data_IF_475141597918
#
_entry.id   IF_475141597918
#
_cell.length_a   1.000
_cell.length_b   1.000
_cell.length_c   1.000
_cell.angle_alpha   90.00
_cell.angle_beta   90.00
_cell.angle_gamma   90.00
#
_symmetry.space_group_name_H-M   'P 1'
#
loop_
_entity.id
_entity.type
_entity.pdbx_description
1 polymer ?
#
# COMPACT_ATOMS: atom_id res chain seq x y z
N UNK A 1 14.98 4.47 7.06
CA UNK A 1 14.92 3.41 5.96
C UNK A 1 13.34 4.57 5.33
N UNK A 2 12.18 5.10 5.76
CA UNK A 2 11.53 5.91 5.05
C UNK A 2 12.51 7.10 4.44
N UNK A 3 12.83 7.44 4.74
CA UNK A 3 12.91 9.23 4.27
C UNK A 3 14.82 8.34 3.38
N UNK A 4 15.36 7.10 3.43
CA UNK A 4 15.79 6.50 2.39
C UNK A 4 15.65 5.70 1.34
N UNK A 5 14.03 5.49 1.46
CA UNK A 5 13.74 4.47 0.58
C UNK A 5 12.88 5.51 -0.69
N UNK A 6 12.96 7.00 -0.47
CA UNK A 6 12.95 7.88 -1.33
C UNK A 6 14.01 8.50 -2.51
N UNK A 7 15.21 8.17 -1.57
CA UNK A 7 16.67 8.72 -2.52
C UNK A 7 16.89 7.07 -2.87
N UNK A 8 17.17 5.72 -2.59
CA UNK A 8 17.82 4.49 -2.30
C UNK A 8 16.28 3.82 -3.50
N UNK A 9 15.31 3.74 -3.90
CA UNK A 9 14.69 3.05 -4.50
C UNK A 9 14.32 1.93 -3.17
N UNK A 10 14.44 1.77 -2.30
CA UNK A 10 14.37 0.46 -1.16
C UNK A 10 12.74 0.48 -0.64
N UNK A 11 12.23 -0.17 -0.59
CA UNK A 11 10.62 -1.05 -0.38
C UNK A 11 11.07 -0.72 1.22
N UNK A 12 10.31 -0.16 2.80
CA UNK A 12 10.33 -0.09 3.79
C UNK A 12 9.82 -1.61 4.22
N UNK A 13 10.22 -2.45 4.99
CA UNK A 13 10.03 -3.30 5.57
C UNK A 13 8.85 -3.51 6.41
N UNK A 14 8.03 -2.85 6.54
CA UNK A 14 6.78 -2.55 6.49
C UNK A 14 6.03 -2.99 5.49
N UNK A 15 5.74 -2.29 4.43
CA UNK A 15 5.05 -2.30 3.08
C UNK A 15 5.46 -3.33 2.28
N UNK A 16 6.55 -4.02 2.87
CA UNK A 16 7.22 -5.62 2.31
C UNK A 16 6.53 -6.50 3.00
N UNK A 17 5.59 -6.26 4.25
CA UNK A 17 5.31 -7.88 4.71
C UNK A 17 4.12 -7.09 5.10
N UNK A 18 3.22 -6.05 4.33
CA UNK A 18 1.99 -5.60 4.18
C UNK A 18 1.02 -7.09 3.32
N UNK A 19 1.02 -7.53 2.23
CA UNK A 19 0.49 -8.32 1.46
C UNK A 19 0.57 -9.92 2.68
N UNK A 20 1.98 -10.04 2.66
CA UNK A 20 1.55 -11.89 3.31
C UNK A 20 0.73 -11.50 4.55
N UNK A 21 0.96 -10.35 5.19
CA UNK A 21 0.15 -10.55 6.47
C UNK A 21 -0.98 -10.00 6.12
N UNK A 22 -1.43 -9.48 5.37
CA UNK A 22 -2.80 -9.32 4.58
C UNK A 22 -3.54 -10.96 4.42
N UNK A 23 -2.74 -11.47 3.30
CA UNK A 23 -3.07 -12.85 3.03
C UNK A 23 -3.19 -14.12 3.96
N UNK A 24 -2.62 -14.07 4.96
CA UNK A 24 -2.80 -15.12 6.16
C UNK A 24 -4.17 -14.50 7.10
N UNK A 25 -4.09 -12.99 6.86
CA UNK A 25 -5.62 -13.18 8.16
C UNK A 25 -6.78 -13.60 8.53
N UNK A 26 -7.15 -13.75 8.93
CA UNK A 26 -8.55 -14.63 8.95
C UNK A 26 -9.41 -13.73 8.87
N UNK A 27 -10.44 -13.87 7.71
CA UNK A 27 -11.44 -12.96 7.55
C UNK A 27 -12.30 -12.49 8.11
N UNK A 28 -13.19 -13.10 9.55
CA UNK A 28 -13.06 -12.24 10.43
C UNK A 28 -12.35 -11.65 11.37
N UNK A 29 -11.18 -11.63 11.26
CA UNK A 29 -10.30 -10.67 12.12
C UNK A 29 -10.42 -9.28 10.83
N UNK A 30 -10.04 -9.23 9.65
CA UNK A 30 -9.70 -8.26 8.68
C UNK A 30 -11.25 -8.07 8.39
N UNK A 31 -12.40 -8.48 8.19
CA UNK A 31 -13.60 -7.56 8.53
C UNK A 31 -13.62 -6.74 9.99
N UNK A 32 -13.45 -7.41 10.41
CA UNK A 32 -13.53 -6.38 12.08
C UNK A 32 -12.44 -5.62 12.22
N UNK A 33 -11.41 -5.33 11.42
CA UNK A 33 -10.62 -4.44 11.09
C UNK A 33 -10.56 -3.82 10.67
N UNK A 34 -11.16 -3.58 9.37
CA UNK A 34 -12.12 -2.70 8.95
C UNK A 34 -13.14 -1.99 9.33
N UNK A 35 -13.56 -2.80 9.62
CA UNK A 35 -15.08 -2.12 10.40
C UNK A 35 -14.69 -0.83 11.40
N UNK A 36 -14.12 -1.41 12.10
CA UNK A 36 -13.11 -0.40 13.78
C UNK A 36 -12.41 0.44 13.35
N UNK A 37 -11.64 -0.28 12.63
CA UNK A 37 -10.00 0.88 11.85
C UNK A 37 -10.99 1.84 10.79
N UNK A 38 -11.37 1.04 9.44
CA UNK A 38 -11.86 2.21 8.75
C UNK A 38 -10.51 2.97 7.98
N UNK A 39 -10.72 4.26 7.48
CA UNK A 39 -9.79 4.76 7.18
C UNK A 39 -8.20 4.79 8.15
N UNK A 40 -8.11 4.75 9.23
CA UNK A 40 -7.05 4.30 9.92
C UNK A 40 -6.20 3.23 10.03
N UNK A 41 -6.73 2.02 9.25
CA UNK A 41 -6.52 0.52 9.20
C UNK A 41 -4.78 0.79 8.54
N UNK A 42 -4.77 1.46 7.66
CA UNK A 42 -3.31 1.18 7.02
C UNK A 42 -2.69 2.25 7.95
N UNK A 43 -2.75 3.13 8.42
CA UNK A 43 -2.17 3.78 9.10
C UNK A 43 -1.98 3.29 11.07
N UNK A 44 -2.43 2.49 11.20
CA UNK A 44 -2.41 1.54 12.55
C UNK A 44 -1.54 0.15 12.28
N UNK A 45 -1.56 -0.12 11.26
CA UNK A 45 -0.56 -1.53 10.32
C UNK A 45 0.65 -0.87 10.55
N UNK A 46 1.01 0.47 9.41
CA UNK A 46 2.42 0.42 9.99
C UNK A 46 3.04 1.03 11.15
N UNK A 47 1.93 2.12 11.56
CA UNK A 47 2.60 1.88 12.81
C UNK A 47 3.19 1.01 13.73
N UNK A 48 2.03 -0.09 13.73
CA UNK A 48 2.04 -1.36 14.13
C UNK A 48 3.21 -2.11 14.07
N UNK A 49 3.71 -1.70 12.70
CA UNK A 49 4.93 -2.79 12.76
C UNK A 49 6.30 -2.12 12.93
N UNK A 50 6.09 -0.61 12.60
CA UNK A 50 7.13 0.13 12.98
C UNK A 50 7.43 0.24 14.72
N UNK A 51 6.19 -0.14 15.75
CA UNK A 51 6.66 -0.42 16.84
C UNK A 51 7.07 -1.40 17.27
N UNK A 52 6.43 -2.52 16.91
CA UNK A 52 7.22 -4.25 16.82
C UNK A 52 8.35 -4.42 16.17
N UNK A 53 8.82 -3.54 15.23
CA UNK A 53 10.59 -3.98 14.86
C UNK A 53 11.19 -2.74 15.73
N UNK A 54 10.55 -1.89 16.16
CA UNK A 54 11.35 -1.25 17.26
C UNK A 54 11.67 -2.45 18.59
N UNK A 55 10.54 -3.10 19.24
CA UNK A 55 10.54 -3.97 20.28
C UNK A 55 11.88 -5.23 19.77
N UNK A 56 11.38 -5.33 18.39
CA UNK A 56 12.63 -6.41 18.18
C UNK A 56 13.81 -6.37 18.50
N UNK A 57 14.28 -5.41 17.82
CA UNK A 57 15.40 -5.03 17.86
C UNK A 57 15.89 -4.54 19.40
N UNK A 58 14.99 -3.78 19.95
CA UNK A 58 15.70 -3.32 21.19
C UNK A 58 15.51 -4.50 22.27
N UNK A 59 14.57 -5.64 22.12
CA UNK A 59 14.60 -7.13 22.92
C UNK A 59 16.40 -7.59 22.27
N UNK A 60 16.55 -7.59 21.15
CA UNK A 60 17.92 -8.09 20.62
C UNK A 60 19.03 -7.54 20.75
N UNK A 61 19.01 -6.07 21.33
CA UNK A 61 19.91 -5.23 22.31
C UNK A 61 20.31 -5.63 23.64
N UNK A 62 19.26 -6.14 24.36
CA UNK A 62 19.02 -6.17 25.99
C UNK A 62 19.32 -7.52 25.87
N UNK A 63 19.25 -8.57 25.08
CA UNK A 63 19.63 -10.23 25.09
C UNK A 63 21.47 -9.94 24.69
N UNK A 64 21.72 -8.98 23.81
CA UNK A 64 22.97 -9.13 24.10
C UNK A 64 23.71 -8.54 25.17
N UNK A 65 23.52 -7.44 25.62
CA UNK A 65 23.67 -7.26 26.94
C UNK A 65 23.69 -8.06 28.32
N UNK A 66 22.64 -8.64 28.70
CA UNK A 66 22.45 -9.36 29.17
C UNK A 66 23.50 -11.03 29.09
N UNK A 67 23.66 -11.25 27.64
CA UNK A 67 24.58 -12.22 27.31
C UNK A 67 25.91 -12.27 27.97
N UNK A 68 26.58 -10.25 27.57
CA UNK A 68 27.72 -9.74 27.89
C UNK A 68 28.21 -10.16 29.62
N UNK A 69 27.16 -9.87 30.49
CA UNK A 69 27.30 -10.66 31.67
C UNK A 69 27.82 -12.10 31.68
N UNK A 70 27.34 -12.38 31.71
CA UNK A 70 27.77 -13.99 31.12
C UNK A 70 29.12 -14.44 30.44
N UNK A 71 29.13 -13.66 29.22
CA UNK A 71 30.27 -13.58 28.40
C UNK A 71 31.22 -12.70 27.59
N UNK A 72 31.91 -12.53 28.32
CA UNK A 72 33.14 -10.95 28.00
C UNK A 72 33.38 -11.35 26.11
N UNK A 73 32.76 -11.28 25.66
CA UNK A 73 33.28 -11.05 24.35
C UNK A 73 32.58 -9.99 23.77
N UNK A 74 34.39 -8.93 22.98
CA UNK A 74 34.07 -7.95 21.95
C UNK A 74 33.02 -8.00 21.23
N UNK A 75 32.63 -9.48 20.85
CA UNK A 75 32.26 -9.69 19.43
C UNK A 75 30.68 -10.19 19.46
N UNK A 76 29.74 -10.22 20.85
CA UNK A 76 28.76 -10.50 20.89
C UNK A 76 28.07 -9.56 20.49
N UNK A 77 27.95 -8.07 20.20
CA UNK A 77 26.91 -7.44 19.49
C UNK A 77 26.84 -7.50 18.45
N UNK A 78 27.66 -8.26 17.70
CA UNK A 78 27.98 -8.65 16.18
C UNK A 78 27.18 -9.89 15.80
N UNK A 79 27.30 -10.50 17.10
CA UNK A 79 26.48 -11.96 17.04
C UNK A 79 25.03 -11.84 16.67
N UNK A 80 24.69 -10.97 18.15
CA UNK A 80 23.10 -10.70 17.92
C UNK A 80 22.29 -9.82 16.52
N UNK A 81 23.23 -8.65 16.35
CA UNK A 81 22.93 -8.09 14.69
C UNK A 81 22.81 -8.95 14.05
N UNK A 82 23.80 -10.00 13.75
CA UNK A 82 24.08 -10.82 12.62
C UNK A 82 22.94 -11.88 12.53
N UNK A 83 21.85 -12.59 14.00
CA UNK A 83 20.95 -13.32 13.98
C UNK A 83 19.88 -12.29 13.33
N UNK A 84 19.63 -11.03 13.92
CA UNK A 84 18.37 -10.56 12.93
C UNK A 84 18.69 -9.76 11.95
N UNK A 85 20.13 -9.55 11.36
CA UNK A 85 20.25 -9.44 9.97
C UNK A 85 19.89 -11.20 9.00
N UNK A 86 19.91 -12.05 9.72
CA UNK A 86 19.79 -13.23 8.92
C UNK A 86 18.03 -13.56 9.00
N UNK A 87 18.02 -13.06 10.07
CA UNK A 87 16.04 -13.12 10.50
C UNK A 87 15.68 -12.28 8.82
N UNK A 88 16.09 -10.94 8.62
CA UNK A 88 15.39 -10.22 8.08
C UNK A 88 15.40 -11.00 6.23
N UNK A 89 16.90 -11.35 6.42
CA UNK A 89 17.76 -11.24 4.82
C UNK A 89 17.04 -13.09 4.32
N UNK A 90 16.61 -13.96 5.05
CA UNK A 90 16.65 -15.52 4.69
C UNK A 90 14.90 -15.49 5.08
N UNK A 91 14.15 -14.67 5.94
CA UNK A 91 12.77 -14.85 6.21
C UNK A 91 11.85 -13.93 5.69
N UNK A 92 11.96 -12.88 6.00
CA UNK A 92 11.25 -11.55 5.93
C UNK A 92 11.51 -10.90 4.63
N UNK A 93 12.14 -11.23 3.71
CA UNK A 93 12.42 -10.72 2.69
C UNK A 93 11.80 -11.43 1.45
N UNK A 94 12.11 -12.88 1.92
CA UNK A 94 11.90 -13.94 1.10
C UNK A 94 10.13 -14.08 1.28
N UNK A 95 9.71 -14.02 2.30
CA UNK A 95 8.27 -13.70 2.91
C UNK A 95 7.62 -12.48 1.90
N UNK A 96 8.31 -11.40 1.94
CA UNK A 96 7.89 -9.85 0.73
C UNK A 96 8.35 -10.15 -0.59
N UNK A 97 8.43 -11.34 -1.05
CA UNK A 97 8.65 -12.00 -2.57
C UNK A 97 9.97 -11.09 -3.29
N UNK A 98 10.95 -10.29 -2.14
CA UNK A 98 12.12 -9.88 -2.69
C UNK A 98 13.18 -10.85 -2.85
N UNK A 99 12.61 -12.31 -2.33
CA UNK A 99 13.70 -13.33 -2.89
C UNK A 99 14.81 -13.38 -1.60
N UNK A 100 15.57 -14.33 -1.58
CA UNK A 100 16.87 -14.23 -0.31
C UNK A 100 17.68 -13.54 -0.90
N UNK A 101 18.49 -12.83 0.39
CA UNK A 101 19.47 -11.52 0.62
C UNK A 101 18.59 -10.54 0.26
N UNK A 102 17.13 -10.38 -0.92
CA UNK A 102 16.75 -9.25 -1.40
C UNK A 102 17.32 -9.29 -2.69
N UNK A 103 17.53 -10.27 -3.56
CA UNK A 103 18.02 -9.97 -4.80
C UNK A 103 17.62 -9.85 -5.85
N UNK A 104 16.26 -10.01 -5.74
CA UNK A 104 15.05 -9.62 -7.10
C UNK A 104 14.67 -8.01 -6.88
N UNK A 105 14.95 -7.76 -5.55
CA UNK A 105 14.71 -5.78 -5.87
C UNK A 105 16.27 -5.35 -6.11
N UNK A 106 17.32 -6.47 -6.37
CA UNK A 106 18.35 -5.66 -7.21
C UNK A 106 19.75 -5.84 -6.15
N UNK A 107 21.12 -5.51 -6.65
CA UNK A 107 21.98 -5.65 -6.05
C UNK A 107 22.13 -4.38 -4.73
N UNK A 108 21.90 -3.84 -4.72
CA UNK A 108 22.09 -2.79 -3.49
C UNK A 108 21.51 -3.42 -2.48
N UNK A 109 20.19 -3.89 -2.56
CA UNK A 109 19.62 -4.13 -1.32
C UNK A 109 20.23 -5.22 -0.33
N UNK A 110 21.01 -6.31 -0.69
CA UNK A 110 21.61 -6.91 0.32
C UNK A 110 22.58 -5.98 0.83
N UNK A 111 23.58 -5.11 0.66
CA UNK A 111 24.53 -4.41 1.00
C UNK A 111 23.83 -3.29 1.99
N UNK A 112 22.96 -3.05 1.48
CA UNK A 112 21.95 -2.03 2.46
C UNK A 112 21.87 -2.55 3.66
N UNK A 113 21.06 -4.10 3.58
CA UNK A 113 20.56 -4.43 5.09
C UNK A 113 22.03 -5.00 5.53
N UNK A 114 23.19 -5.52 5.21
CA UNK A 114 23.95 -5.66 5.88
C UNK A 114 24.92 -4.68 6.22
N UNK A 115 25.09 -2.82 5.71
CA UNK A 115 25.31 -1.93 6.30
C UNK A 115 24.56 -1.50 7.17
N UNK A 116 22.78 -1.87 7.15
CA UNK A 116 22.32 -1.59 8.75
C UNK A 116 22.22 -2.06 9.96
N UNK A 117 22.52 -3.23 9.78
CA UNK A 117 22.86 -4.22 10.64
C UNK A 117 24.95 -3.92 11.22
N UNK A 118 25.23 -3.72 10.81
CA UNK A 118 26.98 -3.43 11.02
C UNK A 118 26.61 -2.15 11.78
N UNK A 119 25.85 -1.14 11.58
CA UNK A 119 25.67 -0.11 12.12
C UNK A 119 25.05 -0.18 13.34
N UNK A 120 23.57 -1.18 13.52
CA UNK A 120 23.57 -1.24 14.61
C UNK A 120 24.11 -2.21 15.16
N UNK A 121 24.86 -3.15 15.01
CA UNK A 121 26.07 -4.06 15.67
C UNK A 121 27.01 -3.03 16.14
N UNK A 122 27.51 -1.66 15.82
CA UNK A 122 28.07 -0.65 16.34
C UNK A 122 27.85 -0.03 17.61
N UNK A 123 26.53 0.25 17.16
CA UNK A 123 25.52 1.34 17.83
C UNK A 123 25.54 0.40 19.13
N UNK A 124 24.98 -1.31 19.37
CA UNK A 124 25.21 -2.06 20.41
C UNK A 124 26.68 -1.84 21.26
N UNK A 125 27.73 -2.10 20.76
CA UNK A 125 28.84 -2.32 21.18
C UNK A 125 29.42 -0.88 21.78
N UNK A 126 29.01 0.44 21.11
CA UNK A 126 29.04 1.31 22.05
C UNK A 126 28.14 1.93 23.21
N UNK A 127 26.98 1.24 23.53
CA UNK A 127 26.53 1.18 24.21
C UNK A 127 26.53 0.39 25.47
N UNK A 128 27.20 -1.30 25.59
CA UNK A 128 27.65 -1.81 26.75
C UNK A 128 28.82 -1.63 26.61
N UNK A 129 29.66 -0.68 26.48
CA UNK A 129 30.89 -0.16 27.01
C UNK A 129 30.96 0.73 28.41
N UNK A 130 30.90 0.07 29.67
CA UNK A 130 31.20 0.86 30.83
C UNK A 130 32.38 2.07 30.48
N UNK A 131 31.70 3.63 30.52
CA UNK A 131 33.02 4.57 29.87
C UNK A 131 33.83 4.78 31.40
N UNK A 132 35.18 4.32 31.38
CA UNK A 132 35.72 4.99 32.83
C UNK A 132 36.29 6.49 32.33
N UNK A 133 36.11 6.90 33.69
CA UNK A 133 36.07 8.48 34.45
C UNK A 133 34.49 9.39 33.64
N UNK A 134 33.68 9.82 35.05
CA UNK A 134 32.68 10.61 34.90
C UNK A 134 32.88 11.71 34.50
N UNK A 135 32.09 12.28 33.64
CA UNK A 135 31.67 13.68 33.19
C UNK A 135 30.37 13.03 33.04
N UNK A 136 29.38 13.82 34.13
CA UNK A 136 27.75 13.88 33.38
C UNK A 136 27.28 14.28 31.94
N UNK A 137 27.80 15.51 31.91
CA UNK A 137 27.63 16.38 31.14
C UNK A 137 27.75 15.47 29.53
N UNK A 138 28.48 14.71 28.99
CA UNK A 138 29.12 13.89 27.62
C UNK A 138 28.65 12.89 28.07
N UNK A 139 27.62 12.02 28.78
CA UNK A 139 26.68 10.82 28.80
C UNK A 139 25.37 11.40 28.29
N UNK A 140 25.05 12.92 28.96
CA UNK A 140 23.66 13.38 28.51
C UNK A 140 23.60 13.84 27.11
N UNK A 141 24.94 13.87 26.51
CA UNK A 141 25.29 14.21 24.76
C UNK A 141 24.55 12.77 24.03
N UNK A 142 25.67 11.87 24.46
CA UNK A 142 25.86 10.09 24.04
C UNK A 142 24.47 9.34 23.86
N UNK A 143 23.42 10.07 25.36
CA UNK A 143 22.43 9.38 25.37
C UNK A 143 21.39 9.68 24.83
N UNK A 144 21.37 11.20 24.82
CA UNK A 144 20.38 12.15 24.48
C UNK A 144 20.40 12.52 23.00
N UNK A 145 21.64 12.20 22.13
CA UNK A 145 21.36 12.49 20.65
C UNK A 145 20.38 11.47 20.06
N UNK A 146 20.89 9.98 20.59
CA UNK A 146 19.92 8.72 19.97
C UNK A 146 18.68 9.36 19.81
N UNK A 147 18.25 9.75 21.26
CA UNK A 147 17.04 9.88 22.23
C UNK A 147 16.27 10.95 20.98
N UNK A 148 17.15 12.06 20.93
CA UNK A 148 16.50 12.84 20.75
C UNK A 148 16.14 12.85 18.65
N UNK A 149 17.10 12.23 17.81
CA UNK A 149 17.42 11.65 16.45
C UNK A 149 15.82 11.21 16.25
N UNK A 150 15.40 10.01 17.35
CA UNK A 150 14.75 9.01 17.45
C UNK A 150 13.15 9.82 17.90
N UNK A 151 13.39 10.97 18.46
CA UNK A 151 11.95 11.46 18.99
C UNK A 151 11.37 12.79 17.92
N UNK A 152 12.63 13.26 17.41
CA UNK A 152 12.57 14.26 16.00
C UNK A 152 12.41 13.25 14.75
N UNK A 153 12.64 12.42 14.83
CA UNK A 153 12.22 11.17 13.40
C UNK A 153 10.66 10.78 13.99
N UNK A 154 9.99 10.33 14.75
CA UNK A 154 9.15 10.12 15.00
C UNK A 154 8.03 10.99 15.54
N UNK A 155 8.28 11.99 15.86
CA UNK A 155 7.66 13.67 15.56
C UNK A 155 7.49 14.17 13.82
N UNK A 156 8.62 14.04 13.21
CA UNK A 156 8.20 13.91 12.11
C UNK A 156 7.56 12.79 10.91
N UNK A 157 7.74 12.13 11.29
CA UNK A 157 7.29 11.19 10.86
C UNK A 157 5.58 11.18 10.94
N UNK A 158 5.59 11.62 12.59
CA UNK A 158 3.94 11.52 13.00
C UNK A 158 3.38 12.97 12.50
N UNK A 159 4.53 13.87 11.70
CA UNK A 159 3.48 14.82 12.05
C UNK A 159 3.33 14.58 10.01
N UNK A 160 4.10 14.04 9.64
CA UNK A 160 4.00 13.62 7.70
C UNK A 160 3.11 12.65 7.15
N UNK A 161 2.93 11.30 8.10
CA UNK A 161 1.83 10.34 8.17
C UNK A 161 0.64 10.81 8.90
N UNK A 162 0.24 11.71 9.66
CA UNK A 162 -0.86 12.12 10.70
C UNK A 162 -1.42 13.09 10.59
N UNK A 163 -1.30 14.28 10.02
CA UNK A 163 -2.20 15.25 9.27
C UNK A 163 -3.49 14.51 9.36
N UNK A 164 -4.40 15.11 10.47
CA UNK A 164 -5.91 14.46 10.33
C UNK A 164 -6.37 13.17 10.96
N UNK A 165 -5.49 12.19 11.26
CA UNK A 165 -6.04 11.11 11.57
C UNK A 165 -6.69 10.71 12.73
N UNK A 166 -6.68 11.61 13.24
CA UNK A 166 -7.94 11.71 14.57
C UNK A 166 -9.04 11.87 14.51
N UNK A 167 -9.14 12.83 13.11
CA UNK A 167 -10.46 13.13 12.44
C UNK A 167 -11.49 11.34 12.29
N UNK A 168 -9.98 10.35 11.57
CA UNK A 168 -11.20 9.41 10.83
C UNK A 168 -11.14 8.41 12.17
N UNK A 169 -10.77 8.51 13.71
CA UNK A 169 -11.32 7.57 14.39
C UNK A 169 -12.07 8.27 15.32
N UNK A 170 -12.32 10.08 15.32
CA UNK A 170 -13.42 10.29 16.12
C UNK A 170 -14.38 10.84 16.24
N UNK A 171 -14.49 11.06 14.31
CA UNK A 171 -15.91 10.92 13.87
C UNK A 171 -16.55 9.82 12.72
N UNK A 172 -16.68 8.65 13.54
CA UNK A 172 -17.65 8.03 13.15
C UNK A 172 -19.02 8.67 13.01
N UNK A 173 -19.70 9.08 11.79
CA UNK A 173 -20.55 9.48 11.41
C UNK A 173 -21.55 8.85 11.68
N UNK A 174 -22.41 9.90 12.29
CA UNK A 174 -24.18 10.19 13.05
C UNK A 174 -24.33 10.02 12.06
N UNK A 175 -26.12 9.41 12.23
CA UNK A 175 -27.14 9.14 10.80
C UNK A 175 -27.66 10.80 10.91
N UNK A 176 -27.17 12.16 11.20
CA UNK A 176 -28.18 12.98 11.87
C UNK A 176 -28.30 14.26 10.01
N UNK A 177 -28.81 13.52 9.33
CA UNK A 177 -28.28 13.96 8.04
C UNK A 177 -28.29 15.25 7.27
N UNK A 178 -26.67 15.70 7.17
CA UNK A 178 -25.91 16.77 6.26
C UNK A 178 -25.18 15.91 5.35
N UNK A 179 -25.14 16.73 4.10
CA UNK A 179 -24.70 16.06 3.06
C UNK A 179 -24.80 15.63 2.04
N UNK A 180 -26.61 15.24 1.47
CA UNK A 180 -27.33 14.86 0.27
C UNK A 180 -26.19 14.90 -1.06
N UNK A 181 -25.60 13.74 -1.26
CA UNK A 181 -25.24 13.97 -2.64
C UNK A 181 -25.66 14.23 -3.97
N UNK A 182 -25.34 15.66 -4.65
CA UNK A 182 -26.47 16.14 -5.72
C UNK A 182 -27.23 14.49 -6.69
N UNK A 183 -27.83 14.77 -7.26
CA UNK A 183 -28.78 13.57 -7.91
C UNK A 183 -27.78 13.56 -9.44
N UNK A 184 -26.92 14.82 -9.73
CA UNK A 184 -25.57 14.36 -10.30
C UNK A 184 -24.24 15.64 -9.62
N UNK A 185 -23.45 15.23 -9.91
CA UNK A 185 -22.60 15.72 -9.43
C UNK A 185 -21.36 16.17 -9.86
N UNK A 186 -21.15 17.47 -9.85
CA UNK A 186 -20.15 18.19 -10.85
C UNK A 186 -19.15 17.72 -11.04
N UNK A 187 -18.54 17.07 -11.83
CA UNK A 187 -17.54 17.04 -12.30
C UNK A 187 -16.05 16.81 -11.55
N UNK A 188 -15.86 18.23 -11.57
CA UNK A 188 -14.97 19.07 -10.60
C UNK A 188 -14.74 18.63 -8.82
N UNK A 189 -16.11 18.43 -8.56
CA UNK A 189 -16.40 17.73 -7.04
C UNK A 189 -16.78 16.17 -7.65
N UNK A 190 -16.75 15.05 -7.98
CA UNK A 190 -16.74 13.62 -8.41
C UNK A 190 -15.76 13.17 -7.48
N UNK A 191 -15.79 12.39 -6.72
CA UNK A 191 -14.99 11.74 -5.49
C UNK A 191 -14.00 10.93 -6.38
N UNK A 192 -12.89 11.05 -6.19
CA UNK A 192 -11.80 10.52 -6.39
C UNK A 192 -11.09 9.82 -4.98
N UNK A 193 -10.42 8.08 -5.46
CA UNK A 193 -10.27 7.30 -4.45
C UNK A 193 -8.99 6.92 -5.43
N UNK A 194 -7.67 7.17 -4.94
CA UNK A 194 -6.77 6.51 -5.55
C UNK A 194 -5.54 5.35 -4.67
N UNK A 195 -5.15 4.66 -5.29
CA UNK A 195 -4.11 3.77 -4.29
C UNK A 195 -2.59 4.20 -4.64
N UNK A 196 -2.67 5.29 -5.26
CA UNK A 196 -1.22 5.14 -5.87
C UNK A 196 -0.89 6.89 -5.04
N UNK A 197 0.14 6.43 -4.03
CA UNK A 197 1.10 7.45 -3.16
C UNK A 197 1.94 8.85 -3.93
N UNK A 198 1.97 8.20 -5.17
CA UNK A 198 3.02 9.23 -6.15
C UNK A 198 2.47 9.41 -7.23
N UNK A 199 1.02 9.43 -7.18
CA UNK A 199 0.11 10.14 -8.12
C UNK A 199 -0.59 9.01 -9.04
N UNK A 200 -1.26 9.33 -9.71
CA UNK A 200 -1.95 8.62 -11.06
C UNK A 200 -1.44 8.57 -12.09
N UNK A 201 -1.16 7.65 -13.22
CA UNK A 201 -0.98 7.65 -14.49
C UNK A 201 -1.20 8.77 -15.70
N UNK A 202 -0.61 9.69 -15.95
CA UNK A 202 -1.06 10.28 -17.23
C UNK A 202 -1.13 8.90 -18.24
N UNK A 203 -2.21 9.16 -18.75
CA UNK A 203 -2.37 8.26 -19.78
C UNK A 203 -2.40 9.12 -20.80
N UNK A 204 -1.62 9.00 -22.48
CA UNK A 204 -2.00 10.03 -23.56
C UNK A 204 -2.95 8.78 -24.61
N UNK A 205 -4.29 9.42 -24.48
CA UNK A 205 -5.32 8.66 -25.43
C UNK A 205 -5.21 8.44 -26.90
N UNK A 206 -3.73 9.24 -27.84
CA UNK A 206 -3.88 8.69 -29.18
C UNK A 206 -2.86 7.59 -28.90
N UNK A 207 -1.99 6.85 -28.34
CA UNK A 207 -1.12 6.02 -27.96
C UNK A 207 -2.22 4.73 -27.09
N UNK A 208 -3.07 4.98 -26.36
CA UNK A 208 -3.92 4.38 -25.56
C UNK A 208 -4.38 2.95 -26.51
N UNK A 209 -4.42 1.68 -25.83
CA UNK A 209 -5.52 0.38 -26.53
C UNK A 209 -6.08 0.02 -25.43
N UNK A 210 -7.38 -0.51 -26.11
CA UNK A 210 -7.92 -1.05 -25.39
C UNK A 210 -7.72 -2.84 -25.85
N UNK A 211 -6.92 -3.50 -24.85
CA UNK A 211 -6.92 -5.06 -25.25
C UNK A 211 -7.69 -5.92 -24.64
N UNK A 212 -8.86 -7.01 -25.61
CA UNK A 212 -9.28 -8.01 -25.04
C UNK A 212 -8.57 -9.24 -25.64
N UNK A 213 -8.79 -10.45 -24.73
CA UNK A 213 -7.68 -11.44 -24.76
C UNK A 213 -7.98 -12.57 -23.82
N UNK A 214 -7.22 -13.47 -23.84
CA UNK A 214 -7.23 -14.53 -23.02
C UNK A 214 -8.65 -15.79 -23.65
N UNK A 215 -9.58 -16.28 -22.91
CA UNK A 215 -10.04 -17.59 -23.62
C UNK A 215 -11.18 -17.18 -24.90
N UNK A 216 -10.57 -16.57 -25.66
CA UNK A 216 -11.67 -15.55 -26.56
C UNK A 216 -10.71 -16.30 -28.00
N UNK A 217 -11.87 -16.43 -28.89
CA UNK A 217 -11.33 -16.84 -30.47
C UNK A 217 -11.12 -15.74 -31.34
N UNK A 218 -11.15 -14.77 -31.22
CA UNK A 218 -10.97 -13.10 -31.42
C UNK A 218 -10.65 -12.37 -30.35
N UNK A 219 -9.12 -12.16 -30.46
CA UNK A 219 -8.50 -11.29 -29.93
C UNK A 219 -8.52 -9.49 -30.51
N UNK A 220 -9.25 -8.67 -29.56
CA UNK A 220 -9.52 -7.11 -30.02
C UNK A 220 -8.17 -6.23 -29.53
N UNK A 221 -7.83 -5.29 -29.94
CA UNK A 221 -6.77 -3.81 -29.92
C UNK A 221 -7.65 -2.63 -30.29
N UNK A 222 -8.41 -2.04 -29.69
CA UNK A 222 -8.77 -1.11 -30.19
C UNK A 222 -8.30 0.23 -29.45
N UNK A 223 -8.03 1.15 -30.37
CA UNK A 223 -7.67 2.34 -30.33
C UNK A 223 -9.39 3.23 -29.25
N UNK A 224 -8.67 4.59 -28.81
CA UNK A 224 -10.17 5.19 -28.51
C UNK A 224 -10.96 5.52 -29.49
N UNK A 225 -10.38 6.12 -30.60
CA UNK A 225 -10.97 6.62 -31.56
C UNK A 225 -11.93 5.15 -32.52
N UNK A 226 -11.88 4.05 -32.39
CA UNK A 226 -12.23 3.19 -32.69
C UNK A 226 -13.09 2.90 -31.83
N UNK A 227 -12.73 2.63 -30.47
CA UNK A 227 -14.20 2.08 -29.29
C UNK A 227 -15.36 3.07 -29.67
N UNK A 228 -14.81 4.56 -29.67
CA UNK A 228 -16.05 5.65 -30.05
C UNK A 228 -16.55 5.44 -31.24
N UNK A 229 -16.37 5.24 -32.01
CA UNK A 229 -16.70 4.63 -33.60
C UNK A 229 -18.19 3.59 -33.23
N UNK A 230 -17.71 2.43 -32.29
CA UNK A 230 -18.45 1.84 -31.96
C UNK A 230 -20.12 2.29 -31.32
N UNK A 231 -21.04 1.67 -31.63
CA UNK A 231 -22.66 1.65 -30.84
C UNK A 231 -22.15 2.29 -29.75
N UNK A 232 -22.46 3.42 -28.57
CA UNK A 232 -22.78 3.61 -27.59
C UNK A 232 -23.96 3.99 -26.71
N UNK A 233 -23.86 3.76 -24.97
CA UNK A 233 -24.90 3.77 -24.38
C UNK A 233 -24.40 4.91 -23.32
N UNK A 234 -25.27 5.69 -23.07
CA UNK A 234 -25.67 6.88 -21.93
C UNK A 234 -25.88 5.77 -20.32
N UNK A 235 -25.65 5.80 -19.19
CA UNK A 235 -26.13 5.26 -17.62
C UNK A 235 -25.77 6.16 -16.69
N UNK A 236 -26.93 6.66 -16.13
CA UNK A 236 -27.08 7.42 -14.82
C UNK A 236 -25.73 6.78 -13.96
N UNK A 237 -25.20 6.67 -13.73
CA UNK A 237 -24.42 5.87 -12.35
C UNK A 237 -23.71 6.44 -11.34
N UNK A 238 -24.30 5.79 -10.17
CA UNK A 238 -23.93 6.07 -8.75
C UNK A 238 -23.29 5.48 -8.17
N UNK A 239 -21.69 5.54 -7.88
CA UNK A 239 -20.35 5.44 -7.97
C UNK A 239 -20.68 5.18 -6.15
N UNK A 240 -20.26 4.55 -5.15
CA UNK A 240 -19.91 4.46 -3.82
C UNK A 240 -18.74 3.81 -3.91
N UNK A 241 -17.86 4.59 -2.46
CA UNK A 241 -16.68 3.56 -1.74
C UNK A 241 -17.21 2.79 -1.25
N UNK A 242 -16.55 1.54 -1.01
CA UNK A 242 -16.98 0.74 0.17
C UNK A 242 -16.51 1.34 2.14
N UNK A 243 -15.99 2.01 1.50
CA UNK A 243 -15.61 2.78 3.14
C UNK A 243 -16.50 3.75 3.06
N UNK A 244 -17.48 4.28 2.03
CA UNK A 244 -18.39 5.57 1.73
C UNK A 244 -19.34 5.33 3.48
N UNK A 245 -19.42 6.11 4.70
CA UNK A 245 -20.21 5.59 5.56
C UNK A 245 -21.47 6.71 4.94
N UNK A 246 -22.67 6.33 6.12
CA UNK A 246 -23.95 7.05 5.79
C UNK A 246 -24.31 8.21 5.93
N UNK A 247 -24.28 8.74 5.21
CA UNK A 247 -24.53 10.63 5.07
C UNK A 247 -22.57 10.99 4.09
N UNK A 248 -21.70 10.12 4.20
CA UNK A 248 -20.77 10.44 3.13
C UNK A 248 -20.42 10.76 1.99
N UNK A 249 -19.42 11.44 1.68
CA UNK A 249 -18.89 11.95 0.86
C UNK A 249 -17.86 11.24 -0.03
N UNK A 250 -17.90 10.05 0.00
CA UNK A 250 -17.38 9.26 -1.10
C UNK A 250 -18.37 8.25 -1.82
N UNK A 251 -19.17 9.34 -2.48
CA UNK A 251 -20.45 9.11 -3.23
C UNK A 251 -20.50 10.20 -4.09
N UNK A 252 -20.66 9.49 -5.86
CA UNK A 252 -20.65 10.71 -6.83
C UNK A 252 -21.60 9.76 -7.87
N UNK A 253 -22.59 10.63 -8.35
CA UNK A 253 -23.69 10.36 -9.65
C UNK A 253 -23.36 10.90 -10.69
N UNK A 254 -22.66 10.35 -11.76
CA UNK A 254 -22.56 11.35 -13.78
C UNK A 254 -23.18 10.35 -14.19
N UNK A 255 -23.34 10.81 -15.47
CA UNK A 255 -24.00 10.18 -16.94
C UNK A 255 -22.63 10.01 -17.30
N UNK A 256 -22.40 8.87 -17.61
CA UNK A 256 -21.15 7.93 -18.25
C UNK A 256 -21.80 7.38 -19.75
N UNK A 257 -20.88 7.51 -20.49
CA UNK A 257 -21.18 7.05 -22.11
C UNK A 257 -19.72 6.06 -22.37
N UNK A 258 -20.30 5.29 -22.72
CA UNK A 258 -19.53 3.94 -23.42
C UNK A 258 -20.12 3.06 -24.30
N UNK A 259 -19.17 2.13 -24.50
CA UNK A 259 -19.20 0.77 -25.10
C UNK A 259 -19.64 0.42 -24.53
N UNK A 260 -21.11 -0.91 -24.20
CA UNK A 260 -21.04 -1.87 -23.41
C UNK A 260 -19.96 -2.91 -23.26
N UNK A 261 -19.94 -3.54 -22.42
CA UNK A 261 -18.91 -4.25 -22.37
C UNK A 261 -19.07 -5.77 -22.64
N UNK A 262 -20.22 -6.07 -22.69
CA UNK A 262 -21.14 -7.57 -23.14
C UNK A 262 -21.15 -7.41 -24.51
N UNK A 263 -20.74 -6.50 -25.74
CA UNK A 263 -20.84 -5.99 -27.39
C UNK A 263 -19.49 -6.29 -27.44
N UNK A 264 -18.69 -5.58 -27.04
CA UNK A 264 -17.27 -5.92 -27.18
C UNK A 264 -16.86 -7.59 -26.49
N UNK A 265 -17.51 -8.28 -25.70
CA UNK A 265 -17.55 -9.42 -25.50
C UNK A 265 -17.63 -10.49 -26.58
N UNK A 266 -19.21 -10.20 -27.22
CA UNK A 266 -19.56 -11.00 -28.05
C UNK A 266 -18.38 -10.70 -29.54
N UNK A 267 -17.89 -9.35 -29.82
CA UNK A 267 -17.18 -9.32 -31.19
C UNK A 267 -15.68 -10.14 -30.59
N UNK A 268 -15.18 -10.48 -29.26
CA UNK A 268 -14.34 -11.17 -29.23
C UNK A 268 -14.60 -12.94 -29.14
N UNK A 269 -15.75 -12.91 -29.16
CA UNK A 269 -16.32 -15.07 -28.86
C UNK A 269 -15.53 -15.50 -27.99
N UNK A 270 -16.01 -15.66 -26.44
CA UNK A 270 -15.41 -16.06 -25.83
C UNK A 270 -15.66 -17.38 -25.75
N UNK A 271 -14.39 -18.11 -25.53
CA UNK A 271 -14.91 -19.62 -25.34
C UNK A 271 -15.91 -20.35 -24.19
N UNK A 272 -16.00 -21.28 -24.40
CA UNK A 272 -16.76 -22.09 -23.54
C UNK A 272 -16.49 -22.15 -21.83
N UNK A 273 -14.84 -22.43 -21.84
CA UNK A 273 -14.55 -22.15 -20.92
C UNK A 273 -14.62 -21.01 -19.58
N UNK A 274 -14.27 -20.07 -20.82
CA UNK A 274 -14.48 -18.79 -20.18
C UNK A 274 -15.72 -18.51 -19.41
N UNK A 275 -15.12 -18.63 -17.79
CA UNK A 275 -16.40 -18.03 -17.10
C UNK A 275 -15.94 -16.86 -16.23
N UNK A 276 -15.19 -15.80 -16.23
CA UNK A 276 -14.87 -14.55 -15.59
C UNK A 276 -14.21 -13.97 -16.67
N UNK A 277 -14.37 -12.28 -15.98
CA UNK A 277 -14.06 -11.05 -17.24
C UNK A 277 -12.85 -11.09 -16.28
N UNK A 278 -11.40 -10.78 -16.62
CA UNK A 278 -10.68 -9.76 -15.48
C UNK A 278 -10.04 -8.76 -16.36
N UNK A 279 -10.01 -7.21 -15.74
CA UNK A 279 -9.88 -6.11 -15.79
C UNK A 279 -8.68 -6.15 -15.33
N UNK A 280 -7.41 -5.32 -16.62
CA UNK A 280 -6.25 -4.66 -15.72
C UNK A 280 -6.25 -3.36 -16.32
N UNK A 281 -5.75 -2.43 -15.11
CA UNK A 281 -5.17 -0.88 -15.49
C UNK A 281 -3.94 -1.02 -15.94
N UNK A 282 -3.73 0.92 -15.94
CA UNK A 282 -2.61 1.01 -16.50
C UNK A 282 -1.38 1.04 -15.59
N UNK A 283 -2.15 1.11 -14.25
CA UNK A 283 -1.30 1.07 -12.66
C UNK A 283 -1.31 -0.32 -12.04
N UNK A 284 -1.29 -1.68 -12.65
CA UNK A 284 -1.63 -2.74 -12.28
C UNK A 284 -2.56 -3.04 -11.63
N UNK A 285 -3.63 -2.11 -11.30
CA UNK A 285 -4.76 -2.62 -10.87
C UNK A 285 -5.65 -3.65 -11.26
N UNK A 286 -6.27 -4.77 -10.42
CA UNK A 286 -6.74 -5.72 -11.26
C UNK A 286 -8.38 -5.87 -10.57
N UNK A 287 -9.19 -6.16 -11.29
CA UNK A 287 -10.53 -6.94 -10.53
C UNK A 287 -11.14 -7.81 -11.89
N UNK A 288 -12.05 -8.37 -11.04
CA UNK A 288 -13.21 -9.41 -12.08
C UNK A 288 -14.14 -9.40 -11.75
N UNK A 289 -15.64 -9.71 -12.76
CA UNK A 289 -16.97 -9.97 -12.57
C UNK A 289 -16.91 -11.41 -13.04
N UNK A 290 -17.99 -12.01 -13.01
CA UNK A 290 -18.35 -13.21 -13.48
C UNK A 290 -18.84 -12.99 -14.95
N UNK A 291 -18.88 -14.43 -16.10
CA UNK A 291 -18.86 -13.30 -17.50
C UNK A 291 -20.44 -13.55 -17.53
N UNK A 292 -21.25 -14.27 -16.81
CA UNK A 292 -22.53 -14.20 -17.02
C UNK A 292 -23.40 -12.84 -16.45
N UNK A 293 -22.73 -12.95 -15.37
CA UNK A 293 -23.43 -10.99 -14.92
C UNK A 293 -23.11 -10.46 -15.61
N UNK A 294 -22.05 -10.39 -16.41
CA UNK A 294 -21.55 -9.33 -17.49
C UNK A 294 -22.60 -9.62 -18.60
N UNK A 295 -23.12 -10.47 -18.95
CA UNK A 295 -24.28 -11.11 -20.13
C UNK A 295 -25.39 -10.89 -19.90
N UNK A 296 -25.95 -10.43 -18.60
CA UNK A 296 -27.18 -10.17 -18.20
C UNK A 296 -27.45 -9.29 -18.27
N UNK A 297 -26.33 -8.12 -17.21
CA UNK A 297 -26.62 -6.60 -17.12
C UNK A 297 -25.92 -5.67 -18.35
N UNK A 298 -26.97 -5.20 -19.17
CA UNK A 298 -26.77 -4.48 -20.26
C UNK A 298 -25.70 -3.01 -20.01
N UNK A 299 -25.91 -2.62 -18.75
CA UNK A 299 -25.83 -1.40 -17.98
C UNK A 299 -24.23 -0.84 -18.07
N UNK A 300 -23.68 -2.39 -17.79
CA UNK A 300 -21.76 -2.24 -17.78
C UNK A 300 -21.10 -2.14 -19.12
N UNK A 301 -20.35 -1.06 -18.95
CA UNK A 301 -19.80 -0.34 -19.96
C UNK A 301 -18.45 0.05 -20.00
N UNK A 302 -17.97 0.39 -21.07
CA UNK A 302 -16.12 0.62 -21.10
C UNK A 302 -16.43 2.03 -21.48
N UNK A 303 -16.80 3.28 -20.22
CA UNK A 303 -16.70 4.41 -20.65
C UNK A 303 -15.70 5.27 -21.08
N UNK A 304 -15.93 6.00 -21.72
CA UNK A 304 -15.03 7.07 -22.05
C UNK A 304 -15.19 8.57 -21.88
N UNK A 305 -16.54 9.12 -21.70
CA UNK A 305 -16.93 10.20 -21.18
C UNK A 305 -17.54 10.25 -20.03
N UNK A 306 -17.62 11.72 -19.14
CA UNK A 306 -18.37 11.41 -18.04
C UNK A 306 -19.31 13.38 -18.19
N UNK A 307 -20.38 12.85 -17.72
CA UNK A 307 -21.32 14.40 -18.08
C UNK A 307 -21.06 15.23 -19.51
N UNK A 308 -20.65 14.31 -20.34
CA UNK A 308 -20.70 15.15 -21.79
C UNK A 308 -19.01 15.78 -22.39
N UNK A 309 -17.99 15.40 -20.82
CA UNK A 309 -15.99 15.47 -21.05
C UNK A 309 -15.61 14.10 -20.71
N UNK A 310 -14.66 14.28 -22.06
CA UNK A 310 -13.82 12.80 -21.83
C UNK A 310 -13.05 12.62 -20.09
N UNK A 311 -12.92 11.44 -20.15
CA UNK A 311 -12.00 11.19 -18.63
C UNK A 311 -11.01 11.13 -18.74
#
# INVERSE_FOLDING_TARGET
MYYAGTFLGLRPLPQLLNEPLLSIMPGIVFGFLIDTLQHAGKVVEEFGLIVLMVAVLGGLGAASSVAGLRWTSRYLPFAFAGIGWLLVVAVLLPLGGLGFLGVNDGFPTPLIWASLFAIYAVVLQFGEQPAPGFDAGRRRILSGVPIAIGAVSLGALGLRLLPDWYKAIFQAPESGIRGISPAVTPVQNFYVVSKNLGGDPVVDGQAWRLRVGGLVDRSLNLSLGELRALPSIEEYVTLACISNNVGGNLMSTGNFRGVRLRDLLTMASPKSQGTWVAFRARDDYTESLPLDLVQATPEILVAYDLDGAPL
#
